data_IF_158329402202
#
_entry.id   IF_158329402202
#
_cell.length_a   1.000
_cell.length_b   1.000
_cell.length_c   1.000
_cell.angle_alpha   90.00
_cell.angle_beta   90.00
_cell.angle_gamma   90.00
#
_symmetry.space_group_name_H-M   'P 1'
#
loop_
_entity.id
_entity.type
_entity.pdbx_description
1 polymer ?
#
# COMPACT_ATOMS: atom_id res chain seq x y z
N UNK A 1 -11.70 11.74 7.64
CA UNK A 1 -10.68 11.63 7.23
C UNK A 1 -9.52 12.55 6.77
N UNK A 2 -8.09 12.43 7.75
CA UNK A 2 -7.05 12.83 7.30
C UNK A 2 -6.28 12.14 5.97
N UNK A 3 -5.44 12.76 5.20
CA UNK A 3 -4.83 12.01 4.14
C UNK A 3 -3.58 12.48 4.74
N UNK A 4 -2.34 11.26 4.62
CA UNK A 4 -0.95 11.53 4.81
C UNK A 4 -0.53 12.18 3.21
N UNK A 5 -0.11 13.35 3.28
CA UNK A 5 0.86 13.69 2.21
C UNK A 5 1.86 13.27 2.08
N UNK A 6 2.24 12.58 1.58
CA UNK A 6 3.80 12.39 1.11
C UNK A 6 4.37 12.76 -0.04
N UNK A 7 5.71 13.30 0.35
CA UNK A 7 6.64 14.38 -0.98
C UNK A 7 7.89 13.60 -1.23
N UNK A 8 8.31 12.49 -0.03
CA UNK A 8 9.74 11.52 -0.34
C UNK A 8 9.50 10.74 0.41
N UNK A 9 10.37 9.40 -0.29
CA UNK A 9 10.59 8.29 0.61
C UNK A 9 11.58 7.98 0.38
N UNK A 10 12.78 7.48 1.46
CA UNK A 10 13.84 7.77 1.21
C UNK A 10 14.31 6.23 2.16
N UNK A 11 15.12 5.28 1.88
CA UNK A 11 16.25 4.16 2.73
C UNK A 11 17.26 4.83 2.73
N UNK A 12 17.66 4.44 4.35
CA UNK A 12 19.06 5.01 5.41
C UNK A 12 19.46 3.68 5.57
N UNK A 13 20.62 3.24 6.13
CA UNK A 13 21.15 2.73 7.06
C UNK A 13 20.48 2.44 8.52
N UNK A 14 20.04 3.26 8.56
CA UNK A 14 19.32 2.94 9.67
C UNK A 14 17.56 2.68 10.26
N UNK A 15 17.22 3.15 8.54
CA UNK A 15 15.89 2.23 8.61
C UNK A 15 14.85 3.02 7.14
N UNK A 16 13.56 3.54 7.05
CA UNK A 16 12.64 3.94 5.66
C UNK A 16 12.48 5.80 7.08
N UNK A 17 13.19 6.22 5.78
CA UNK A 17 12.35 8.05 6.64
C UNK A 17 11.05 8.42 5.56
N UNK A 18 10.06 9.04 5.79
CA UNK A 18 9.21 9.20 5.38
C UNK A 18 9.06 10.81 5.52
N UNK A 19 8.72 11.47 4.26
CA UNK A 19 8.66 12.97 4.84
C UNK A 19 7.43 13.58 3.97
N UNK A 20 6.39 13.76 5.42
CA UNK A 20 5.25 13.75 5.07
C UNK A 20 4.86 14.99 5.74
N UNK A 21 3.23 15.30 5.77
CA UNK A 21 2.24 16.03 6.58
C UNK A 21 0.76 15.84 6.49
N UNK A 22 0.09 15.81 7.19
CA UNK A 22 -1.54 15.30 7.40
C UNK A 22 -1.93 16.31 6.86
N UNK A 23 -3.14 16.41 5.84
CA UNK A 23 -3.85 16.75 5.29
C UNK A 23 -4.80 18.22 5.92
N UNK A 24 -4.57 18.06 7.29
CA UNK A 24 -5.51 18.33 8.37
C UNK A 24 -4.43 19.65 9.02
N UNK A 25 -3.80 19.67 8.83
CA UNK A 25 -1.86 21.05 9.43
C UNK A 25 -1.57 21.01 8.04
N UNK A 26 -1.33 22.70 8.48
CA UNK A 26 -0.90 23.87 7.47
C UNK A 26 0.82 23.84 7.59
N UNK A 27 1.43 22.58 8.87
CA UNK A 27 3.11 23.05 8.65
C UNK A 27 2.99 22.05 7.92
N UNK A 28 4.74 22.29 7.25
CA UNK A 28 5.50 21.62 6.14
C UNK A 28 5.95 20.62 6.65
N UNK A 29 5.97 20.05 5.38
CA UNK A 29 6.76 18.56 5.00
C UNK A 29 7.67 18.65 6.23
N UNK A 30 7.88 17.09 7.00
CA UNK A 30 8.97 17.19 8.04
C UNK A 30 9.25 15.37 7.55
N UNK A 31 10.83 15.19 7.58
CA UNK A 31 11.14 13.96 7.55
C UNK A 31 11.23 13.30 9.02
N UNK A 32 10.80 11.82 9.04
CA UNK A 32 10.58 11.07 10.19
C UNK A 32 10.81 9.76 9.90
N UNK A 33 11.57 8.98 10.60
CA UNK A 33 11.73 7.64 10.28
C UNK A 33 10.66 7.11 10.60
N UNK A 34 9.76 6.23 10.12
CA UNK A 34 8.87 5.40 10.37
C UNK A 34 9.17 3.68 10.38
N UNK A 35 8.59 3.76 11.92
CA UNK A 35 9.04 2.49 12.62
C UNK A 35 8.48 1.06 11.38
N UNK A 36 7.23 1.21 11.09
CA UNK A 36 6.39 0.12 10.77
C UNK A 36 7.35 0.30 9.92
N UNK A 37 7.20 0.52 8.36
CA UNK A 37 7.75 0.80 7.57
C UNK A 37 9.43 0.12 7.72
N UNK A 38 9.94 0.93 8.33
CA UNK A 38 11.89 0.30 8.79
C UNK A 38 11.70 -1.35 8.86
N UNK A 39 10.61 -1.72 10.02
CA UNK A 39 10.50 -3.04 10.54
C UNK A 39 9.85 -4.17 9.48
N UNK A 40 9.33 -4.23 8.49
CA UNK A 40 8.99 -4.82 7.04
C UNK A 40 9.99 -4.45 6.18
N UNK A 41 10.88 -3.63 5.95
CA UNK A 41 11.91 -3.26 4.77
C UNK A 41 13.48 -4.13 5.34
N UNK A 42 13.43 -4.22 6.82
CA UNK A 42 14.39 -4.65 7.37
C UNK A 42 13.92 -6.65 7.57
N UNK A 43 12.90 -6.77 7.45
CA UNK A 43 12.69 -8.08 7.56
C UNK A 43 12.38 -8.71 5.84
N UNK A 44 11.76 -8.12 5.00
CA UNK A 44 11.46 -7.86 3.73
C UNK A 44 11.92 -7.47 2.34
N UNK A 45 12.95 -6.41 3.04
CA UNK A 45 13.26 -5.89 1.95
C UNK A 45 12.73 -4.66 1.33
N UNK A 46 13.15 -4.63 -0.20
CA UNK A 46 12.14 -3.65 -1.25
C UNK A 46 11.23 -4.56 -1.23
N UNK A 47 11.02 -5.23 -1.41
CA UNK A 47 9.37 -6.18 -1.73
C UNK A 47 8.55 -5.74 -0.31
N UNK A 48 8.84 -5.83 0.47
CA UNK A 48 7.82 -5.34 1.47
C UNK A 48 7.69 -4.07 1.65
N UNK A 49 8.93 -3.23 1.71
CA UNK A 49 8.15 -1.65 1.69
C UNK A 49 7.81 -1.59 0.47
N UNK A 50 7.74 -1.84 -0.98
CA UNK A 50 6.71 -1.68 -1.98
C UNK A 50 5.42 -2.07 -1.62
N UNK A 51 5.29 -3.16 -1.33
CA UNK A 51 3.90 -3.56 -0.64
C UNK A 51 3.24 -2.54 0.32
N UNK A 52 3.92 -2.01 1.41
CA UNK A 52 3.41 -1.34 2.56
C UNK A 52 3.17 0.12 2.24
N UNK A 53 4.18 0.57 1.19
CA UNK A 53 3.46 1.76 0.69
C UNK A 53 2.76 1.65 -0.22
N UNK A 54 2.28 1.15 -1.11
CA UNK A 54 1.25 0.79 -2.15
C UNK A 54 -0.31 0.85 -1.07
N UNK A 55 0.04 -0.43 -0.09
CA UNK A 55 -1.30 -0.31 1.01
C UNK A 55 -1.43 1.17 1.62
N UNK A 56 -0.55 1.75 1.86
CA UNK A 56 -0.92 3.17 2.15
C UNK A 56 -1.29 4.09 1.50
N UNK A 57 -1.12 4.25 -0.04
CA UNK A 57 -1.25 4.56 -1.17
C UNK A 57 -3.05 4.71 -1.36
N UNK A 58 -3.51 3.30 -1.34
CA UNK A 58 -4.89 3.18 -0.85
C UNK A 58 -5.98 3.22 -0.09
N UNK A 59 -4.95 3.01 1.05
CA UNK A 59 -5.71 3.43 2.04
C UNK A 59 -5.86 4.62 2.91
N UNK A 60 -5.11 5.33 2.84
CA UNK A 60 -4.89 6.61 3.59
C UNK A 60 -3.94 8.03 2.78
N UNK A 61 -2.98 7.78 2.31
CA UNK A 61 -1.97 8.43 1.48
C UNK A 61 -2.19 8.41 0.33
N UNK A 62 -1.32 9.69 0.31
CA UNK A 62 -1.50 10.51 -1.08
C UNK A 62 -0.05 11.00 -1.30
N UNK A 63 0.46 10.80 -2.73
CA UNK A 63 1.88 11.53 -3.49
C UNK A 63 1.83 12.62 -3.67
N UNK A 64 2.75 13.53 -3.22
CA UNK A 64 3.09 15.05 -3.54
C UNK A 64 3.91 15.21 -4.02
N UNK A 65 4.30 16.66 -5.14
CA UNK A 65 5.73 16.65 -5.42
C UNK A 65 5.87 16.37 -6.26
N UNK A 66 7.66 15.86 -6.67
CA UNK A 66 7.85 15.10 -7.92
C UNK A 66 9.23 14.42 -7.53
N UNK A 67 9.51 14.45 -5.74
CA UNK A 67 10.89 13.87 -5.90
C UNK A 67 10.89 12.61 -6.54
N UNK A 68 11.80 11.54 -6.85
CA UNK A 68 12.28 10.80 -7.95
C UNK A 68 12.26 9.26 -7.12
N UNK A 69 11.89 9.04 -6.12
CA UNK A 69 11.72 8.62 -4.93
C UNK A 69 10.28 7.93 -5.06
N UNK A 70 9.41 8.96 -5.33
CA UNK A 70 8.00 8.66 -6.06
C UNK A 70 7.38 7.97 -7.20
N UNK A 71 8.93 8.07 -7.66
CA UNK A 71 8.26 7.76 -9.23
C UNK A 71 7.44 6.12 -9.29
N UNK A 72 8.24 4.85 -8.97
CA UNK A 72 8.54 4.00 -8.79
C UNK A 72 6.64 3.36 -8.12
N UNK A 73 5.92 4.21 -7.42
CA UNK A 73 4.75 3.70 -6.74
C UNK A 73 4.00 4.69 -7.68
N UNK A 74 3.86 6.09 -8.01
CA UNK A 74 2.87 6.36 -9.39
C UNK A 74 3.13 5.31 -10.17
N UNK A 75 4.07 4.97 -11.05
CA UNK A 75 4.21 3.90 -11.80
C UNK A 75 3.38 2.63 -11.62
N UNK A 76 3.34 1.83 -10.36
CA UNK A 76 2.75 0.92 -9.82
C UNK A 76 1.54 1.48 -9.56
N UNK A 77 1.19 2.23 -9.14
CA UNK A 77 -0.78 2.50 -8.73
C UNK A 77 -1.37 3.19 -9.86
N UNK A 78 -0.86 4.10 -10.83
CA UNK A 78 -1.71 4.70 -11.74
C UNK A 78 -2.06 3.80 -13.37
N UNK A 79 -1.15 2.95 -12.98
CA UNK A 79 -1.03 1.92 -14.38
C UNK A 79 -2.77 1.19 -14.36
N UNK A 80 -3.14 1.52 -15.64
CA UNK A 80 -4.29 0.81 -15.89
C UNK A 80 -4.62 -0.85 -15.41
N UNK A 81 -3.57 -1.39 -15.42
CA UNK A 81 -3.14 -2.78 -14.63
C UNK A 81 -3.45 -2.72 -13.22
N UNK A 82 -3.50 -2.06 -12.72
CA UNK A 82 -3.42 -1.88 -11.04
C UNK A 82 -4.74 -1.48 -10.53
N UNK A 83 -5.62 -0.70 -11.35
CA UNK A 83 -7.12 -1.08 -11.57
C UNK A 83 -7.51 -2.39 -11.65
N UNK A 84 -7.27 -2.62 -12.53
CA UNK A 84 -7.82 -4.06 -12.68
C UNK A 84 -7.52 -5.31 -11.55
N UNK A 85 -6.71 -5.21 -11.03
CA UNK A 85 -5.95 -5.62 -10.19
C UNK A 85 -6.70 -5.52 -9.30
N UNK A 86 -7.05 -4.32 -8.48
CA UNK A 86 -7.84 -3.73 -7.44
C UNK A 86 -9.06 -3.64 -7.45
N UNK A 87 -10.12 -4.43 -8.71
CA UNK A 87 -10.98 -4.53 -8.73
C UNK A 87 -11.47 -6.37 -8.54
N UNK A 88 -10.34 -6.91 -9.23
CA UNK A 88 -10.41 -8.37 -9.18
C UNK A 88 -10.64 -8.72 -7.78
N UNK A 89 -9.85 -8.38 -6.99
CA UNK A 89 -9.87 -8.46 -5.70
C UNK A 89 -10.96 -8.18 -4.47
N UNK A 90 -11.50 -6.63 -4.95
CA UNK A 90 -12.57 -6.14 -4.53
C UNK A 90 -14.01 -6.76 -4.27
N UNK A 91 -14.15 -7.43 -5.54
CA UNK A 91 -14.92 -8.44 -6.12
C UNK A 91 -15.05 -9.79 -5.82
N UNK A 92 -13.95 -10.46 -4.75
CA UNK A 92 -14.05 -11.51 -4.02
C UNK A 92 -13.84 -11.17 -2.86
N UNK A 93 -14.10 -10.09 -2.19
CA UNK A 93 -14.23 -9.59 -1.01
C UNK A 93 -15.77 -9.24 -0.56
N UNK A 94 -16.02 -8.84 -1.85
CA UNK A 94 -17.32 -8.45 -1.98
C UNK A 94 -18.80 -9.46 -1.90
N UNK A 95 -18.02 -10.90 -2.90
CA UNK A 95 -18.79 -11.59 -2.95
C UNK A 95 -18.43 -12.93 -2.00
N UNK A 96 -17.40 -12.64 -1.14
CA UNK A 96 -17.41 -13.52 0.05
C UNK A 96 -18.49 -13.13 1.02
N UNK A 97 -18.22 -11.62 1.24
CA UNK A 97 -19.15 -11.28 2.42
C UNK A 97 -20.97 -11.35 2.31
N UNK A 98 -21.31 -11.08 0.78
CA UNK A 98 -22.59 -11.34 0.01
C UNK A 98 -22.82 -12.74 0.38
N UNK A 99 -21.60 -13.46 1.01
CA UNK A 99 -22.39 -15.09 0.65
C UNK A 99 -22.19 -15.46 2.04
N UNK A 100 -22.12 -14.29 3.60
CA UNK A 100 -22.60 -15.01 4.91
C UNK A 100 -24.10 -14.28 4.90
N UNK A 101 -24.68 -14.98 5.65
CA UNK A 101 -26.09 -14.66 6.65
C UNK A 101 -25.91 -13.44 6.98
N UNK A 102 -27.07 -12.49 7.19
CA UNK A 102 -26.85 -10.96 7.59
C UNK A 102 -26.83 -10.76 9.16
N UNK A 103 -26.43 -12.00 9.88
CA UNK A 103 -26.60 -11.55 11.11
C UNK A 103 -24.45 -11.96 11.27
N UNK A 104 -23.91 -13.04 10.66
CA UNK A 104 -22.18 -13.09 10.47
C UNK A 104 -21.80 -11.43 9.72
N UNK A 105 -22.72 -11.05 8.94
CA UNK A 105 -22.45 -9.69 8.16
C UNK A 105 -22.65 -8.26 9.18
N UNK A 106 -23.38 -8.66 10.03
CA UNK A 106 -23.78 -7.31 11.36
C UNK A 106 -22.78 -7.57 12.70
N UNK A 107 -22.28 -8.62 12.76
CA UNK A 107 -21.26 -9.59 13.91
C UNK A 107 -19.84 -9.14 13.18
N UNK A 108 -19.44 -8.60 12.04
CA UNK A 108 -18.45 -8.58 11.62
C UNK A 108 -17.37 -7.41 12.47
N UNK A 109 -17.78 -6.18 12.45
CA UNK A 109 -17.22 -5.38 13.29
C UNK A 109 -17.63 -5.25 15.11
N UNK A 110 -18.44 -6.09 15.39
CA UNK A 110 -18.49 -5.88 16.60
C UNK A 110 -19.35 -7.34 16.96
N UNK A 111 -18.55 -7.57 17.62
CA UNK A 111 -18.60 -9.02 18.61
C UNK A 111 -18.90 -10.39 17.44
N UNK A 112 -17.71 -10.91 16.44
CA UNK A 112 -18.07 -11.30 15.48
C UNK A 112 -18.35 -13.00 15.98
N UNK A 113 -19.21 -13.31 15.22
CA UNK A 113 -19.14 -14.85 15.07
C UNK A 113 -17.86 -15.42 14.34
N UNK A 114 -18.07 -16.76 14.89
CA UNK A 114 -16.52 -17.70 13.94
C UNK A 114 -16.66 -17.46 12.21
N UNK A 115 -17.82 -17.34 11.43
CA UNK A 115 -17.34 -17.14 10.25
C UNK A 115 -17.23 -15.34 10.01
N UNK A 116 -17.63 -14.48 10.93
CA UNK A 116 -17.18 -13.58 10.84
C UNK A 116 -15.83 -13.20 10.83
N UNK A 117 -15.30 -13.64 12.15
CA UNK A 117 -13.30 -13.96 11.82
C UNK A 117 -13.15 -14.27 10.68
N UNK A 118 -13.31 -15.68 10.03
CA UNK A 118 -13.43 -16.36 8.93
C UNK A 118 -12.73 -15.59 7.86
N UNK A 119 -14.10 -14.40 8.23
CA UNK A 119 -14.20 -13.61 6.91
C UNK A 119 -13.21 -12.42 6.53
N UNK A 120 -12.90 -12.09 8.16
CA UNK A 120 -12.10 -10.83 8.81
C UNK A 120 -10.82 -11.47 7.77
N UNK A 121 -10.21 -13.07 8.37
CA UNK A 121 -8.95 -13.21 7.65
C UNK A 121 -8.55 -13.45 6.22
N UNK A 122 -10.06 -13.57 5.54
CA UNK A 122 -9.72 -13.97 4.05
C UNK A 122 -9.77 -12.81 4.09
N UNK A 123 -10.15 -11.67 4.31
CA UNK A 123 -9.89 -10.21 3.82
C UNK A 123 -8.75 -9.40 3.66
N UNK A 124 -8.40 -9.87 5.12
CA UNK A 124 -6.93 -9.38 5.93
C UNK A 124 -5.62 -10.02 4.55
N UNK A 125 -6.12 -11.22 4.19
CA UNK A 125 -4.92 -11.84 3.24
C UNK A 125 -5.46 -11.53 1.97
N UNK A 126 -6.70 -11.27 1.41
CA UNK A 126 -7.14 -10.45 -0.20
C UNK A 126 -6.58 -9.62 -0.35
N UNK A 127 -6.37 -8.24 0.68
CA UNK A 127 -5.87 -7.47 0.50
C UNK A 127 -4.37 -7.25 0.59
N UNK A 128 -3.70 -8.26 1.52
CA UNK A 128 -2.37 -7.87 1.32
C UNK A 128 -1.55 -8.98 -0.29
N UNK A 129 -2.38 -9.87 -0.40
CA UNK A 129 -2.44 -10.06 -2.17
C UNK A 129 -2.47 -9.00 -3.12
N UNK A 130 -3.58 -8.26 -2.67
CA UNK A 130 -3.84 -7.47 -3.47
C UNK A 130 -2.44 -6.03 -3.85
N UNK A 131 -1.91 -5.89 -2.62
CA UNK A 131 -0.92 -4.63 -2.34
C UNK A 131 0.02 -5.34 -3.29
N UNK A 132 0.34 -6.82 -2.43
CA UNK A 132 1.74 -7.69 -3.36
C UNK A 132 1.88 -7.52 -4.41
N UNK A 133 0.50 -8.07 -5.32
CA UNK A 133 0.52 -8.05 -7.03
C UNK A 133 0.91 -6.99 -7.31
N UNK A 134 -0.07 -5.32 -7.10
CA UNK A 134 0.15 -3.89 -7.54
C UNK A 134 2.12 -3.89 -7.32
N UNK A 135 2.44 -3.83 -6.03
CA UNK A 135 4.01 -3.74 -5.89
C UNK A 135 5.06 -4.31 -7.02
N UNK A 136 4.80 -5.52 -7.64
CA UNK A 136 5.53 -5.89 -8.08
C UNK A 136 5.60 -4.82 -9.33
N UNK A 137 4.73 -4.03 -9.68
CA UNK A 137 5.00 -3.08 -10.87
C UNK A 137 5.86 -1.86 -10.34
N UNK A 138 6.18 -1.69 -8.81
CA UNK A 138 7.64 -1.30 -8.84
C UNK A 138 8.69 -1.93 -9.47
N UNK A 139 8.59 -2.98 -8.99
CA UNK A 139 10.29 -3.58 -9.52
C UNK A 139 10.23 -3.81 -11.17
N UNK A 140 8.99 -3.74 -11.86
CA UNK A 140 9.06 -3.69 -13.47
C UNK A 140 9.96 -2.28 -13.87
N UNK A 141 9.31 -1.15 -12.77
CA UNK A 141 9.93 0.07 -13.07
C UNK A 141 11.42 0.49 -13.16
N UNK A 142 12.00 -0.58 -11.61
CA UNK A 142 13.35 -0.21 -11.54
C UNK A 142 14.10 -1.20 -12.78
N UNK A 143 13.50 -1.88 -12.91
CA UNK A 143 14.23 -2.82 -14.30
C UNK A 143 14.38 -2.01 -15.92
N UNK A 144 13.20 -1.12 -16.22
CA UNK A 144 12.83 -0.67 -16.90
C UNK A 144 14.05 0.79 -17.07
N UNK A 145 14.15 1.51 -15.98
CA UNK A 145 14.99 2.28 -15.66
C UNK A 145 16.65 2.55 -15.31
N UNK A 146 16.62 0.97 -15.04
CA UNK A 146 17.66 0.05 -14.82
C UNK A 146 18.68 0.26 -16.51
N UNK A 147 18.21 -0.90 -17.09
CA UNK A 147 18.12 -0.67 -18.64
C UNK A 147 18.34 0.59 -19.47
N UNK A 148 17.70 1.42 -18.97
CA UNK A 148 17.78 2.82 -19.73
C UNK A 148 19.36 3.58 -19.27
N UNK A 149 20.03 3.58 -18.23
CA UNK A 149 20.74 4.40 -17.69
C UNK A 149 22.20 3.05 -18.10
N UNK A 150 22.42 2.20 -18.28
CA UNK A 150 23.04 1.44 -18.99
C UNK A 150 23.56 1.15 -20.50
N UNK A 151 22.51 1.77 -21.44
CA UNK A 151 22.23 2.51 -22.76
C UNK A 151 22.96 3.22 -23.66
N UNK A 152 23.64 4.14 -22.15
CA UNK A 152 23.98 5.36 -22.80
C UNK A 152 25.97 5.09 -22.66
#
# INVERSE_FOLDING_TARGET
>A
MSTELINRITVKKDGVYVSSHSSNDTSPYHSWRCKGLSEIYAAEGQKGLDREVIRMLYEYAELRGSHKSLDRYRYAKDAPAARAIYQRFIDQIDDRYGQMDEADQKSVWYKPTEKAKEYRAYERDMREKMYSEIAERCGEYDRKHKNRDLGR
#
